data_IF_240450844077
#
_entry.id   IF_240450844077
#
_cell.length_a   1.000
_cell.length_b   1.000
_cell.length_c   1.000
_cell.angle_alpha   90.00
_cell.angle_beta   90.00
_cell.angle_gamma   90.00
#
_symmetry.space_group_name_H-M   'P 1'
#
loop_
_entity.id
_entity.type
_entity.pdbx_description
1 polymer ?
#
# COMPACT_ATOMS: atom_id res chain seq x y z
N UNK A 1 -8.07 0.04 -24.40
CA UNK A 1 -9.74 0.58 -24.02
C UNK A 1 -9.76 1.33 -25.38
N UNK A 2 -9.37 2.00 -26.25
CA UNK A 2 -10.02 1.98 -27.83
C UNK A 2 -10.70 1.11 -29.24
N UNK A 3 -9.49 -0.21 -28.83
CA UNK A 3 -9.80 -1.41 -28.98
C UNK A 3 -11.23 -2.26 -28.72
N UNK A 4 -11.45 -2.05 -27.33
CA UNK A 4 -12.53 -2.61 -26.66
C UNK A 4 -13.64 -1.87 -27.16
N UNK A 5 -13.48 -0.71 -26.70
CA UNK A 5 -14.73 -0.01 -27.51
C UNK A 5 -14.80 0.13 -28.76
N UNK A 6 -14.21 -0.21 -29.74
CA UNK A 6 -14.39 0.16 -31.47
C UNK A 6 -15.09 -1.95 -31.42
N UNK A 7 -14.47 -3.02 -30.73
CA UNK A 7 -15.04 -4.59 -30.69
C UNK A 7 -16.56 -4.37 -30.16
N UNK A 8 -16.78 -3.39 -29.15
CA UNK A 8 -18.23 -3.38 -28.25
C UNK A 8 -19.25 -2.87 -29.36
N UNK A 9 -18.89 -2.06 -30.45
CA UNK A 9 -19.80 -1.13 -31.41
C UNK A 9 -19.68 -1.88 -32.27
N UNK A 10 -18.49 -2.54 -33.00
CA UNK A 10 -18.18 -2.75 -34.72
C UNK A 10 -18.61 -4.78 -34.64
N UNK A 11 -18.42 -5.23 -33.38
CA UNK A 11 -18.59 -6.76 -33.27
C UNK A 11 -19.91 -7.70 -32.34
N UNK A 12 -19.64 -6.49 -31.23
CA UNK A 12 -21.16 -7.03 -30.77
C UNK A 12 -22.03 -6.25 -30.97
N UNK A 13 -22.36 -4.80 -31.69
CA UNK A 13 -23.35 -4.10 -32.23
C UNK A 13 -24.13 -3.76 -30.90
N UNK A 14 -23.17 -3.08 -30.20
CA UNK A 14 -23.95 -2.04 -28.74
C UNK A 14 -23.65 -0.36 -29.39
N UNK A 15 -25.24 -0.15 -29.44
CA UNK A 15 -25.40 0.91 -29.41
C UNK A 15 -24.24 2.04 -28.89
N UNK A 16 -24.09 3.05 -29.69
CA UNK A 16 -22.64 3.98 -29.91
C UNK A 16 -22.84 4.33 -28.51
N UNK A 17 -24.20 5.14 -28.36
CA UNK A 17 -24.71 5.94 -27.14
C UNK A 17 -24.37 4.81 -25.89
N UNK A 18 -24.50 3.89 -25.50
CA UNK A 18 -24.65 3.02 -24.58
C UNK A 18 -22.81 2.66 -23.84
N UNK A 19 -21.73 2.93 -25.21
CA UNK A 19 -20.81 2.30 -25.03
C UNK A 19 -20.28 3.83 -24.82
N UNK A 20 -20.69 4.99 -25.51
CA UNK A 20 -20.15 6.32 -24.35
C UNK A 20 -20.73 6.36 -23.27
N UNK A 21 -21.39 6.21 -23.09
CA UNK A 21 -21.86 6.08 -21.28
C UNK A 21 -20.77 4.86 -20.55
N UNK A 22 -21.03 3.94 -21.43
CA UNK A 22 -20.16 2.45 -20.44
C UNK A 22 -18.65 3.42 -20.19
N UNK A 23 -18.08 4.28 -21.34
CA UNK A 23 -16.63 4.73 -21.00
C UNK A 23 -16.82 5.86 -20.23
N UNK A 24 -17.65 6.68 -20.01
CA UNK A 24 -18.05 7.52 -18.53
C UNK A 24 -18.04 7.18 -17.45
N UNK A 25 -19.05 5.72 -17.03
CA UNK A 25 -19.18 5.08 -16.20
C UNK A 25 -17.84 4.61 -15.53
N UNK A 26 -17.51 4.24 -16.58
CA UNK A 26 -16.41 3.94 -16.37
C UNK A 26 -14.75 4.99 -15.77
N UNK A 27 -15.01 5.92 -16.61
CA UNK A 27 -13.72 6.91 -15.83
C UNK A 27 -14.27 7.56 -14.95
N UNK A 28 -15.50 7.57 -14.29
CA UNK A 28 -16.17 8.27 -12.92
C UNK A 28 -16.23 7.31 -11.82
N UNK A 29 -15.98 6.11 -12.21
CA UNK A 29 -15.66 4.85 -10.96
C UNK A 29 -13.92 4.98 -10.81
N UNK A 30 -13.32 5.03 -11.72
CA UNK A 30 -11.57 5.64 -12.17
C UNK A 30 -11.32 6.69 -11.27
N UNK A 31 -12.14 8.02 -11.38
CA UNK A 31 -11.78 9.18 -10.56
C UNK A 31 -12.28 8.92 -9.22
N UNK A 32 -13.60 8.42 -8.75
CA UNK A 32 -13.90 7.83 -7.90
C UNK A 32 -14.45 6.82 -7.16
N UNK A 33 -14.20 5.60 -6.22
CA UNK A 33 -12.73 6.45 -5.10
C UNK A 33 -11.52 6.12 -5.60
N UNK A 34 -11.10 6.01 -6.76
CA UNK A 34 -9.68 5.04 -6.78
C UNK A 34 -8.82 6.28 -7.14
N UNK A 35 -8.89 6.89 -7.93
CA UNK A 35 -7.91 8.44 -7.98
C UNK A 35 -8.02 9.45 -6.64
N UNK A 36 -9.51 9.07 -6.46
CA UNK A 36 -9.44 9.88 -5.04
C UNK A 36 -8.22 9.52 -3.60
N UNK A 37 -8.06 8.05 -3.46
CA UNK A 37 -7.26 7.52 -2.59
C UNK A 37 -5.78 7.74 -3.09
N UNK A 38 -5.40 7.46 -4.69
CA UNK A 38 -4.63 8.15 -4.78
C UNK A 38 -3.57 9.58 -4.61
N UNK A 39 -4.46 10.38 -4.94
CA UNK A 39 -4.25 12.01 -4.68
C UNK A 39 -4.23 12.47 -3.08
N UNK A 40 -4.81 11.59 -2.12
CA UNK A 40 -4.87 11.68 -0.76
C UNK A 40 -3.56 11.02 -0.14
N UNK A 41 -3.10 9.84 -0.82
CA UNK A 41 -2.34 8.87 -0.56
C UNK A 41 -0.76 9.82 -0.55
N UNK A 42 -0.62 10.37 -1.93
CA UNK A 42 0.57 11.11 -2.39
C UNK A 42 0.69 12.08 -1.96
N UNK A 43 -0.60 12.72 -1.47
CA UNK A 43 -0.51 14.26 -0.68
C UNK A 43 -0.09 14.01 1.16
N UNK A 44 -0.18 12.73 1.44
CA UNK A 44 0.16 12.90 2.89
C UNK A 44 1.73 12.33 2.79
N UNK A 45 2.13 11.58 1.81
CA UNK A 45 3.33 10.88 1.61
C UNK A 45 4.38 12.63 1.28
N UNK A 46 3.72 13.06 0.58
CA UNK A 46 4.97 14.56 -0.03
C UNK A 46 4.44 15.27 1.17
N UNK A 47 3.63 15.48 1.95
CA UNK A 47 3.90 16.34 3.10
C UNK A 47 4.98 15.84 4.48
N UNK A 48 4.81 14.61 4.62
CA UNK A 48 5.95 14.20 5.03
C UNK A 48 7.35 14.31 5.14
N UNK A 49 7.79 14.18 3.39
CA UNK A 49 8.84 14.28 3.09
C UNK A 49 8.95 16.03 3.36
N UNK A 50 8.02 16.80 2.82
CA UNK A 50 8.39 18.14 2.80
C UNK A 50 8.47 19.05 3.94
N UNK A 51 7.65 18.24 5.15
CA UNK A 51 8.60 18.66 6.84
C UNK A 51 9.37 17.79 6.90
N UNK A 52 10.29 17.42 6.62
CA UNK A 52 11.50 16.50 6.69
C UNK A 52 11.49 15.18 7.51
N UNK A 53 10.25 15.01 7.90
CA UNK A 53 10.01 13.74 9.05
C UNK A 53 10.21 12.32 8.04
N UNK A 54 9.95 12.01 6.72
CA UNK A 54 10.45 11.00 6.02
C UNK A 54 11.66 11.11 6.41
N UNK A 55 12.75 12.05 6.63
CA UNK A 55 14.08 12.13 6.46
C UNK A 55 14.50 11.44 7.83
N UNK A 56 13.92 11.80 8.87
CA UNK A 56 14.07 11.12 10.11
C UNK A 56 13.57 9.63 10.44
N UNK A 57 12.24 8.99 9.84
CA UNK A 57 12.25 8.32 9.41
C UNK A 57 13.41 6.82 8.83
N UNK A 58 13.66 7.25 7.61
CA UNK A 58 14.67 6.86 6.92
C UNK A 58 16.46 6.72 7.69
N UNK A 59 16.67 7.71 8.44
CA UNK A 59 17.54 7.66 9.22
C UNK A 59 17.79 6.50 10.58
N UNK A 60 16.18 6.77 11.00
CA UNK A 60 15.84 5.62 12.26
C UNK A 60 16.12 4.12 11.84
N UNK A 61 15.86 4.06 10.61
CA UNK A 61 15.73 2.50 9.80
C UNK A 61 17.38 1.68 9.61
N UNK A 62 17.54 3.18 9.05
CA UNK A 62 19.29 2.99 8.55
C UNK A 62 19.71 2.85 9.79
N UNK A 63 19.93 3.15 10.70
CA UNK A 63 20.51 2.88 12.23
C UNK A 63 20.24 1.58 12.88
N UNK A 64 19.69 1.06 12.61
CA UNK A 64 19.01 -0.19 13.33
C UNK A 64 20.28 -1.21 13.30
N UNK A 65 21.00 -1.40 12.15
CA UNK A 65 21.82 -2.12 12.01
C UNK A 65 23.06 -2.28 10.74
N UNK A 66 24.38 -2.40 11.04
CA UNK A 66 25.66 -2.09 9.81
C UNK A 66 25.18 -3.37 8.80
N UNK A 67 24.49 -4.32 9.03
CA UNK A 67 24.15 -6.05 8.01
C UNK A 67 23.77 -5.43 7.39
N UNK A 68 23.84 -5.30 5.59
CA UNK A 68 23.45 -5.42 4.57
C UNK A 68 22.00 -6.12 3.84
N UNK A 69 22.36 -7.05 4.71
CA UNK A 69 21.14 -8.32 4.85
C UNK A 69 20.01 -7.36 5.19
N UNK A 70 20.20 -7.46 6.53
CA UNK A 70 19.00 -7.02 7.50
C UNK A 70 18.74 -5.16 7.18
N UNK A 71 19.42 -4.34 6.26
CA UNK A 71 19.21 -3.53 6.17
C UNK A 71 18.27 -3.73 4.89
N UNK A 72 18.39 -4.48 4.26
CA UNK A 72 17.55 -4.58 3.03
C UNK A 72 15.82 -5.39 3.64
N UNK A 73 16.14 -6.52 4.45
CA UNK A 73 14.95 -6.17 5.32
C UNK A 73 14.23 -5.56 5.98
N UNK A 74 14.94 -4.72 6.90
CA UNK A 74 13.69 -3.27 7.21
C UNK A 74 13.70 -2.48 6.38
N UNK A 75 14.45 -2.43 5.21
CA UNK A 75 13.77 -0.90 3.76
C UNK A 75 13.27 -1.51 2.47
N UNK A 76 14.10 -2.44 1.93
CA UNK A 76 13.54 -2.93 0.76
C UNK A 76 11.96 -3.69 0.93
N UNK A 77 11.90 -4.84 2.40
CA UNK A 77 10.82 -5.78 2.72
C UNK A 77 9.84 -4.76 3.27
N UNK A 78 10.71 -4.54 4.98
CA UNK A 78 9.27 -4.04 6.15
C UNK A 78 8.98 -2.64 5.34
N UNK A 79 10.04 -1.55 5.19
CA UNK A 79 9.15 -0.20 4.95
C UNK A 79 8.75 -0.15 4.11
N UNK A 80 9.01 -0.68 2.69
CA UNK A 80 8.57 -0.76 1.05
C UNK A 80 7.36 -0.84 1.14
N UNK A 81 7.22 -2.08 2.00
CA UNK A 81 5.36 -2.90 2.06
C UNK A 81 4.53 -1.83 2.98
N UNK A 82 5.26 -1.06 3.58
CA UNK A 82 4.41 -0.12 4.17
C UNK A 82 3.88 0.79 3.41
N UNK A 83 5.07 1.26 2.79
CA UNK A 83 5.00 2.73 1.71
C UNK A 83 3.65 1.78 0.58
N UNK A 84 3.95 0.68 0.00
CA UNK A 84 3.56 0.03 -0.79
C UNK A 84 1.43 0.32 -0.30
N UNK A 85 1.74 -0.43 0.77
CA UNK A 85 0.43 0.01 1.51
C UNK A 85 -0.72 1.32 1.80
N UNK A 86 0.22 2.41 1.74
CA UNK A 86 -0.40 3.58 1.96
C UNK A 86 -0.50 4.49 0.73
N UNK A 87 0.70 4.05 -0.40
CA UNK A 87 0.64 5.30 -1.39
C UNK A 87 0.53 4.37 -2.52
N UNK A 88 1.12 3.11 -2.54
CA UNK A 88 1.34 2.17 -3.95
C UNK A 88 2.05 2.73 -5.32
N UNK A 89 1.08 1.87 -6.06
CA UNK A 89 1.88 2.49 -7.63
C UNK A 89 3.30 2.92 -8.32
N UNK A 90 4.15 1.95 -7.68
CA UNK A 90 5.56 1.92 -7.86
C UNK A 90 6.16 2.89 -7.19
N UNK A 91 5.75 3.89 -6.27
CA UNK A 91 6.67 4.68 -5.25
C UNK A 91 7.38 4.18 -4.58
N UNK A 92 7.01 2.94 -3.76
CA UNK A 92 7.35 2.21 -2.53
C UNK A 92 9.24 1.52 -3.20
N UNK A 93 9.01 1.26 -4.42
CA UNK A 93 10.43 0.32 -4.96
C UNK A 93 11.25 1.64 -5.55
N UNK A 94 11.13 3.04 -5.87
CA UNK A 94 11.79 3.76 -6.20
C UNK A 94 12.04 4.66 -4.84
N UNK A 95 11.26 4.88 -3.56
CA UNK A 95 12.21 5.02 -2.73
C UNK A 95 12.96 4.29 -1.86
N UNK A 96 12.20 2.97 -2.00
CA UNK A 96 13.23 2.00 -1.36
C UNK A 96 14.61 1.84 -2.02
N UNK A 97 14.66 1.72 -3.52
CA UNK A 97 15.75 1.52 -4.24
C UNK A 97 16.86 3.04 -3.54
N UNK A 98 16.22 4.27 -3.98
CA UNK A 98 17.29 5.16 -3.45
C UNK A 98 17.57 5.69 -1.88
N UNK A 99 16.92 4.80 -0.93
CA UNK A 99 17.23 4.96 0.28
C UNK A 99 18.22 3.54 0.75
N UNK A 100 18.03 2.47 -0.37
CA UNK A 100 19.47 1.65 -0.37
C UNK A 100 20.81 2.18 -0.92
N UNK A 101 20.53 2.67 -1.65
CA UNK A 101 21.69 3.59 -2.65
C UNK A 101 22.53 5.11 -1.86
N UNK A 102 21.75 5.29 -1.30
CA UNK A 102 22.34 6.44 0.10
C UNK A 102 22.84 5.61 0.77
N UNK A 103 22.46 4.59 1.20
CA UNK A 103 23.48 3.38 2.14
C UNK A 103 24.52 2.93 1.77
N UNK A 104 24.92 2.89 0.64
CA UNK A 104 25.82 2.51 -0.29
C UNK A 104 25.85 1.33 -1.18
N UNK A 105 24.39 0.92 -0.93
CA UNK A 105 24.25 -0.19 -2.38
C UNK A 105 24.66 0.41 -3.83
N UNK A 106 24.87 -0.46 -4.61
CA UNK A 106 24.81 0.15 -5.93
C UNK A 106 23.46 0.41 -6.66
N UNK A 107 23.28 0.93 -7.45
CA UNK A 107 21.82 1.55 -8.07
C UNK A 107 21.29 -0.18 -8.19
N UNK A 108 21.86 -1.15 -9.11
CA UNK A 108 21.22 -1.75 -9.53
C UNK A 108 20.83 -3.26 -8.18
N UNK A 109 21.93 -3.26 -7.51
CA UNK A 109 21.19 -4.23 -6.60
C UNK A 109 20.02 -3.55 -5.64
N UNK A 110 20.25 -2.12 -5.39
CA UNK A 110 19.14 -0.72 -5.13
C UNK A 110 17.25 -1.60 -5.28
N UNK A 111 17.49 -1.15 -6.79
CA UNK A 111 16.51 -1.73 -7.52
C UNK A 111 16.26 -2.83 -7.66
N UNK A 112 16.68 -3.52 -7.57
CA UNK A 112 16.76 -5.17 -7.84
C UNK A 112 15.95 -5.87 -6.81
N UNK A 113 17.02 -5.13 -5.35
CA UNK A 113 16.10 -5.78 -3.81
C UNK A 113 15.05 -5.08 -4.05
N UNK A 114 14.81 -4.12 -4.08
CA UNK A 114 13.43 -3.35 -4.01
C UNK A 114 12.47 -4.05 -4.54
N UNK A 115 12.31 -4.40 -5.83
CA UNK A 115 11.73 -5.18 -7.05
C UNK A 115 11.22 -6.17 -6.54
N UNK A 116 12.19 -7.07 -5.92
CA UNK A 116 11.93 -8.55 -5.30
C UNK A 116 11.14 -8.38 -4.25
N UNK A 117 11.26 -7.40 -3.47
CA UNK A 117 10.78 -7.22 -1.74
C UNK A 117 9.07 -6.91 -1.86
N UNK A 118 9.03 -5.85 -3.15
CA UNK A 118 7.94 -5.26 -3.33
C UNK A 118 6.71 -6.16 -4.24
N UNK A 119 7.17 -7.45 -4.77
CA UNK A 119 6.74 -8.92 -4.44
C UNK A 119 5.28 -9.30 -3.44
N UNK A 120 5.89 -8.99 -2.41
CA UNK A 120 4.90 -9.59 -1.60
C UNK A 120 3.55 -8.62 -0.88
N UNK A 121 3.55 -7.37 -1.11
CA UNK A 121 2.18 -6.53 -0.67
C UNK A 121 1.20 -5.83 -1.90
N UNK A 122 1.86 -6.36 -3.08
CA UNK A 122 1.28 -5.95 -4.37
C UNK A 122 0.31 -6.01 -4.09
N UNK A 123 -1.06 -6.98 -3.90
CA UNK A 123 -2.32 -6.48 -3.93
C UNK A 123 -2.91 -6.33 -2.92
N UNK A 124 -2.66 -5.46 -2.10
CA UNK A 124 -3.03 -4.91 -0.95
C UNK A 124 -2.64 -3.41 -1.03
N UNK A 125 -1.95 -3.53 -1.55
CA UNK A 125 -0.97 -1.57 -2.29
C UNK A 125 -1.75 -0.77 -2.26
N UNK A 126 -1.38 0.20 -2.34
CA UNK A 126 -2.89 1.77 -2.13
C UNK A 126 -3.93 1.62 -1.41
N UNK A 127 -3.59 0.97 -0.02
CA UNK A 127 -5.06 0.59 0.70
C UNK A 127 -6.02 -0.45 0.00
N UNK A 128 -5.36 -1.25 -0.57
CA UNK A 128 -6.11 -2.60 -1.00
C UNK A 128 -6.97 -2.28 -2.43
N UNK A 129 -6.82 -1.02 -3.16
CA UNK A 129 -7.24 -0.82 -4.47
C UNK A 129 -7.16 -1.69 -5.52
N UNK A 130 -6.19 -2.80 -5.58
CA UNK A 130 -6.32 -3.68 -6.58
C UNK A 130 -7.37 -4.83 -6.08
N UNK A 131 -7.71 -5.43 -4.92
CA UNK A 131 -8.86 -5.75 -4.54
C UNK A 131 -10.09 -5.74 -4.40
N UNK A 132 -9.99 -4.10 -3.99
CA UNK A 132 -11.15 -3.07 -4.17
C UNK A 132 -11.70 -3.13 -5.56
N UNK A 133 -11.21 -3.06 -6.38
CA UNK A 133 -11.13 -3.39 -8.13
C UNK A 133 -11.23 -4.73 -8.73
N UNK A 134 -10.72 -5.39 -7.98
CA UNK A 134 -11.20 -6.82 -8.73
C UNK A 134 -12.67 -7.13 -8.30
N UNK A 135 -12.98 -6.92 -6.81
CA UNK A 135 -14.24 -6.99 -6.79
C UNK A 135 -15.36 -6.67 -6.97
N UNK A 136 -15.62 -5.30 -7.34
CA UNK A 136 -15.94 -4.11 -8.04
C UNK A 136 -16.22 -4.90 -9.39
N UNK A 137 -15.51 -5.16 -10.19
CA UNK A 137 -15.40 -5.51 -11.31
C UNK A 137 -16.14 -7.24 -11.39
N UNK A 138 -15.81 -8.03 -10.54
CA UNK A 138 -16.00 -9.26 -10.43
C UNK A 138 -17.77 -9.43 -9.76
N UNK A 139 -17.99 -8.61 -9.07
CA UNK A 139 -19.09 -8.56 -9.01
C UNK A 139 -19.28 -9.14 -7.45
N UNK A 140 -18.13 -9.89 -7.06
CA UNK A 140 -17.98 -10.06 -5.52
C UNK A 140 -17.89 -9.39 -4.11
N UNK A 141 -18.77 -9.88 -3.42
CA UNK A 141 -18.17 -9.55 -2.02
C UNK A 141 -16.62 -8.93 -1.45
N UNK A 142 -16.59 -7.94 -1.63
CA UNK A 142 -15.13 -7.22 -1.03
C UNK A 142 -14.15 -7.78 -0.41
N UNK A 143 -14.90 -8.46 0.79
CA UNK A 143 -14.29 -9.72 2.13
C UNK A 143 -13.62 -10.70 1.20
N UNK A 144 -14.71 -11.12 0.76
CA UNK A 144 -14.36 -12.68 0.30
C UNK A 144 -13.20 -12.63 -0.79
N UNK A 145 -12.72 -11.18 -1.72
CA UNK A 145 -11.96 -11.06 -2.52
C UNK A 145 -10.53 -11.48 -1.87
N UNK A 146 -10.71 -10.31 -0.37
CA UNK A 146 -9.66 -10.04 0.50
C UNK A 146 -8.81 -11.18 0.99
N UNK A 147 -10.23 -12.33 1.67
CA UNK A 147 -9.94 -13.50 2.00
C UNK A 147 -9.52 -14.60 1.61
N UNK A 148 -9.65 -14.46 -0.26
CA UNK A 148 -9.06 -15.59 -1.09
C UNK A 148 -7.35 -15.14 -1.08
N UNK A 149 -7.45 -13.61 -1.66
CA UNK A 149 -5.84 -13.29 -1.79
C UNK A 149 -5.57 -13.39 -0.98
N UNK A 150 -5.71 -13.06 0.92
CA UNK A 150 -5.31 -13.46 2.16
C UNK A 150 -4.98 -14.97 1.89
N UNK A 151 -5.24 -15.59 1.56
CA UNK A 151 -5.00 -17.21 1.92
C UNK A 151 -3.74 -17.44 0.70
N UNK A 152 -3.58 -16.84 -0.31
CA UNK A 152 -2.87 -17.58 -1.02
C UNK A 152 -1.24 -16.44 -0.81
N UNK A 153 -1.41 -15.10 -0.56
CA UNK A 153 -0.50 -14.14 -0.93
C UNK A 153 0.71 -14.39 0.71
N UNK A 154 0.42 -14.46 1.59
CA UNK A 154 1.04 -14.60 2.86
C UNK A 154 1.99 -15.78 2.79
N UNK A 155 1.75 -16.99 1.89
CA UNK A 155 2.56 -17.90 1.49
C UNK A 155 4.02 -17.34 0.75
N UNK A 156 3.73 -17.01 -0.06
CA UNK A 156 4.71 -16.30 -0.88
C UNK A 156 5.71 -14.98 -0.33
N UNK A 157 4.69 -14.01 0.79
CA UNK A 157 5.20 -13.01 1.25
C UNK A 157 6.39 -13.97 2.64
N UNK A 158 5.82 -15.25 2.77
CA UNK A 158 6.62 -15.81 4.08
C UNK A 158 7.99 -16.03 3.43
N UNK A 159 8.50 -16.20 2.31
CA UNK A 159 9.96 -16.86 1.33
C UNK A 159 10.30 -15.66 0.86
N UNK A 160 9.65 -14.34 0.14
CA UNK A 160 10.21 -13.13 -0.06
C UNK A 160 11.28 -12.47 0.73
N UNK A 161 11.44 -12.61 1.92
CA UNK A 161 12.92 -12.48 2.64
C UNK A 161 13.98 -13.12 2.66
N UNK A 162 13.59 -14.57 2.25
CA UNK A 162 14.61 -15.53 2.01
C UNK A 162 15.18 -14.98 0.71
N UNK A 163 14.22 -15.02 -0.51
CA UNK A 163 15.07 -14.73 -1.73
C UNK A 163 15.73 -13.43 -1.48
N UNK A 164 15.15 -12.18 -1.16
CA UNK A 164 15.85 -10.80 -0.78
C UNK A 164 17.26 -11.41 -0.53
N UNK A 165 17.83 -12.01 0.57
CA UNK A 165 18.82 -12.26 1.31
C UNK A 165 19.68 -13.18 0.36
N UNK A 166 19.25 -14.53 -0.44
CA UNK A 166 20.11 -15.41 -1.17
C UNK A 166 20.33 -14.11 -3.08
N UNK A 167 19.39 -13.63 -3.02
CA UNK A 167 20.05 -13.03 -4.05
C UNK A 167 21.57 -11.78 -4.05
N UNK A 168 20.90 -10.92 -2.94
CA UNK A 168 22.48 -10.54 -2.64
C UNK A 168 23.56 -11.17 -2.42
N UNK A 169 23.39 -12.17 -1.40
CA UNK A 169 24.81 -12.92 -1.01
C UNK A 169 24.72 -14.38 -1.17
N UNK A 170 23.69 -14.86 -1.84
CA UNK A 170 23.65 -16.33 -2.15
C UNK A 170 23.45 -17.43 -0.73
N UNK A 171 22.72 -18.44 -0.90
CA UNK A 171 22.23 -19.43 -0.03
C UNK A 171 23.10 -19.38 1.18
N UNK A 172 24.09 -19.88 1.21
CA UNK A 172 25.26 -20.20 2.50
C UNK A 172 24.91 -19.00 3.41
N UNK A 173 25.25 -17.83 2.66
CA UNK A 173 25.52 -16.45 3.54
C UNK A 173 23.99 -16.36 4.26
N UNK A 174 22.91 -16.50 3.54
CA UNK A 174 21.67 -16.34 3.86
C UNK A 174 21.30 -16.92 5.19
N UNK A 175 21.67 -18.19 5.46
CA UNK A 175 21.76 -18.66 6.60
C UNK A 175 22.03 -18.47 7.73
N UNK A 176 23.03 -17.56 7.94
CA UNK A 176 23.77 -16.80 8.86
C UNK A 176 22.75 -15.31 9.30
N UNK A 177 21.19 -15.52 8.85
CA UNK A 177 20.60 -14.15 8.87
C UNK A 177 18.90 -14.43 9.29
N UNK A 178 19.21 -16.50 9.17
CA UNK A 178 17.95 -17.03 9.75
C UNK A 178 16.84 -16.68 9.72
N UNK A 179 17.34 -16.27 11.64
CA UNK A 179 16.31 -15.50 11.91
C UNK A 179 15.49 -14.52 12.15
N UNK A 180 16.67 -13.56 11.33
CA UNK A 180 15.92 -12.68 10.69
C UNK A 180 14.44 -12.60 9.51
N UNK A 181 15.05 -13.39 8.88
CA UNK A 181 14.00 -14.31 7.34
C UNK A 181 13.21 -14.50 8.35
N UNK A 182 12.83 -15.67 9.18
CA UNK A 182 11.67 -16.48 9.08
C UNK A 182 11.21 -15.20 10.27
N UNK A 183 11.75 -14.54 10.92
CA UNK A 183 10.76 -13.20 11.92
C UNK A 183 10.08 -12.78 11.06
N UNK A 184 10.73 -11.90 10.20
CA UNK A 184 10.25 -10.85 9.15
C UNK A 184 9.04 -11.66 7.91
N UNK A 185 9.45 -12.78 7.90
CA UNK A 185 8.39 -13.81 6.52
C UNK A 185 7.30 -13.52 7.80
N UNK A 186 7.49 -14.40 8.68
CA UNK A 186 5.84 -14.85 9.65
C UNK A 186 5.07 -13.84 10.12
N UNK A 187 6.25 -12.29 10.88
CA UNK A 187 5.19 -11.80 11.35
C UNK A 187 4.58 -10.63 9.91
N UNK A 188 5.20 -10.84 8.84
CA UNK A 188 4.31 -10.54 7.49
C UNK A 188 3.35 -11.03 7.14
N UNK A 189 3.40 -12.27 6.79
CA UNK A 189 2.55 -13.57 6.26
C UNK A 189 1.55 -13.62 7.66
N UNK A 190 1.63 -13.42 8.67
CA UNK A 190 1.01 -13.83 9.87
C UNK A 190 -0.24 -12.70 9.80
N UNK A 191 0.39 -11.31 10.16
CA UNK A 191 -0.66 -10.39 9.90
C UNK A 191 -1.66 -10.26 8.72
N UNK A 192 -0.75 -10.37 7.56
CA UNK A 192 -1.14 -10.41 6.31
C UNK A 192 -2.90 -11.26 6.05
N UNK A 193 -2.41 -12.54 6.95
CA UNK A 193 -3.39 -13.41 6.40
C UNK A 193 -4.57 -12.86 7.88
N UNK A 194 -3.93 -12.17 8.98
CA UNK A 194 -5.19 -12.03 9.95
C UNK A 194 -6.08 -10.91 9.47
N UNK A 195 -5.40 -9.73 8.87
CA UNK A 195 -6.04 -8.93 8.51
C UNK A 195 -6.96 -8.85 7.30
N UNK A 196 -6.58 -9.39 6.14
CA UNK A 196 -7.23 -9.96 4.59
C UNK A 196 -8.24 -10.48 5.06
N UNK A 197 -8.30 -11.48 5.95
CA UNK A 197 -9.51 -12.66 6.15
C UNK A 197 -10.41 -11.70 7.40
N UNK A 198 -9.90 -10.70 7.99
CA UNK A 198 -11.00 -10.10 9.10
C UNK A 198 -11.06 -9.42 9.50
N UNK A 199 -10.71 -8.44 8.18
CA UNK A 199 -10.86 -6.56 8.35
C UNK A 199 -11.06 -6.77 6.65
N UNK A 200 -10.57 -7.05 5.60
CA UNK A 200 -10.68 -6.95 4.56
C UNK A 200 -9.37 -6.21 4.11
N UNK A 201 -9.18 -5.79 3.00
CA UNK A 201 -8.20 -5.68 1.59
C UNK A 201 -7.31 -4.02 1.92
N UNK A 202 -7.97 -3.44 2.84
CA UNK A 202 -7.24 -1.57 3.04
C UNK A 202 -6.32 -2.00 4.04
N UNK A 203 -5.98 -2.63 4.95
CA UNK A 203 -4.95 -2.57 5.88
C UNK A 203 -4.02 -3.70 6.30
N UNK A 204 -4.00 -4.82 5.34
CA UNK A 204 -3.09 -6.11 5.19
C UNK A 204 -1.62 -5.43 5.31
N UNK A 205 -1.27 -4.69 4.13
CA UNK A 205 -0.29 -4.20 4.31
C UNK A 205 0.46 -3.05 5.30
N UNK A 206 -0.46 -2.31 5.35
CA UNK A 206 0.32 -1.67 6.63
C UNK A 206 0.32 -2.30 7.85
N UNK A 207 -0.14 -2.81 8.38
CA UNK A 207 -0.40 -3.93 9.47
C UNK A 207 0.64 -4.71 9.28
N UNK A 208 1.01 -5.46 8.33
CA UNK A 208 1.90 -6.67 8.14
C UNK A 208 3.38 -6.23 7.91
N UNK A 209 3.56 -4.95 7.52
CA UNK A 209 4.75 -3.85 7.26
C UNK A 209 5.20 -3.91 8.57
N UNK A 210 4.00 -3.02 9.57
CA UNK A 210 4.37 -2.41 11.01
C UNK A 210 4.77 -3.44 11.73
N UNK A 211 3.89 -5.09 12.17
CA UNK A 211 4.40 -6.18 12.78
C UNK A 211 5.78 -6.72 12.07
N UNK A 212 6.13 -6.55 11.14
CA UNK A 212 7.34 -7.23 10.81
C UNK A 212 8.40 -6.27 10.94
N UNK A 213 8.22 -4.93 11.03
CA UNK A 213 9.50 -3.73 11.85
C UNK A 213 9.39 -3.98 12.79
N UNK A 214 8.60 -3.93 13.96
CA UNK A 214 8.33 -4.16 15.26
C UNK A 214 8.99 -6.14 15.71
N UNK A 215 9.04 -6.50 15.12
CA UNK A 215 8.99 -8.15 14.95
C UNK A 215 10.45 -8.22 14.68
N UNK A 216 11.52 -7.84 14.00
CA UNK A 216 12.72 -7.21 13.75
C UNK A 216 13.04 -6.66 14.48
N UNK A 217 12.85 -5.42 15.04
CA UNK A 217 13.32 -5.12 15.93
C UNK A 217 13.37 -5.47 17.47
N UNK A 218 12.47 -6.09 17.90
CA UNK A 218 12.28 -6.85 19.09
C UNK A 218 13.51 -8.09 18.79
N UNK A 219 13.44 -8.60 17.56
CA UNK A 219 14.40 -9.71 17.73
C UNK A 219 16.06 -9.06 17.72
N UNK A 220 16.62 -7.72 16.74
CA UNK A 220 17.67 -7.29 16.95
C UNK A 220 17.88 -6.66 18.74
N UNK A 221 17.26 -6.94 19.46
CA UNK A 221 17.39 -6.60 21.20
C UNK A 221 18.18 -7.93 22.01
N UNK A 222 17.48 -9.24 21.24
CA UNK A 222 17.93 -10.51 21.88
C UNK A 222 19.10 -11.14 20.83
N UNK A 223 19.15 -10.86 19.69
CA UNK A 223 19.63 -11.55 18.73
C UNK A 223 20.26 -10.33 18.03
N UNK A 224 22.21 -11.17 17.33
CA UNK A 224 22.76 -10.03 16.28
C UNK A 224 22.94 -11.30 15.65
N UNK A 225 23.47 -11.01 14.15
CA UNK A 225 24.21 -11.61 13.29
C UNK A 225 25.71 -11.54 14.02
N UNK A 226 26.02 -13.06 13.74
CA UNK A 226 27.74 -13.25 14.44
C UNK A 226 28.74 -12.77 13.37
N UNK A 227 28.22 -12.42 12.20
CA UNK A 227 28.90 -11.62 10.71
C UNK A 227 28.15 -11.01 9.89
N UNK A 228 29.18 -9.66 10.15
CA UNK A 228 28.24 -8.27 9.43
C UNK A 228 28.54 -8.78 7.75
N UNK A 229 27.49 -9.00 6.93
CA UNK A 229 28.17 -8.92 5.97
C UNK A 229 27.75 -7.30 5.25
N UNK A 230 29.03 -7.15 4.11
CA UNK A 230 28.99 -6.09 3.27
C UNK A 230 29.46 -6.40 1.99
N UNK A 231 29.51 -5.23 1.19
CA UNK A 231 29.60 -5.68 -0.28
C UNK A 231 30.89 -5.57 -0.36
N UNK A 232 31.74 -5.83 -1.18
CA UNK A 232 33.56 -5.95 -1.42
C UNK A 232 33.41 -4.12 -2.17
N UNK A 233 34.60 -3.46 -1.63
CA UNK A 233 34.75 -2.06 -1.82
C UNK A 233 33.95 -0.96 -1.08
N UNK A 234 33.01 -1.15 -0.26
CA UNK A 234 31.88 -0.10 0.62
C UNK A 234 33.21 0.09 1.53
N UNK A 235 33.00 2.04 2.00
CA UNK A 235 33.97 2.46 2.33
C UNK A 235 32.98 2.10 4.10
N UNK A 236 33.83 2.54 5.13
CA UNK A 236 32.80 1.98 6.76
C UNK A 236 31.94 2.85 6.52
N UNK A 237 30.64 2.30 7.16
CA UNK A 237 29.26 3.31 7.01
C UNK A 237 29.73 4.63 7.67
N UNK A 238 29.21 5.93 7.10
CA UNK A 238 29.56 6.98 7.02
C UNK A 238 27.89 7.58 8.80
N UNK A 239 27.64 6.70 8.87
CA UNK A 239 26.55 6.72 10.09
C UNK A 239 26.90 7.55 11.58
N UNK A 240 28.08 8.76 11.28
CA UNK A 240 28.44 9.15 12.32
C UNK A 240 27.71 10.26 12.52
N UNK A 241 27.52 9.63 13.84
CA UNK A 241 26.49 10.52 14.85
C UNK A 241 25.15 10.51 15.79
N UNK A 242 24.67 10.47 17.20
CA UNK A 242 24.27 10.26 17.68
C UNK A 242 22.47 10.53 17.04
N UNK A 243 22.16 9.02 16.89
CA UNK A 243 20.60 8.95 16.32
C UNK A 243 19.94 10.00 16.59
N UNK A 244 18.42 10.12 15.94
CA UNK A 244 17.38 10.65 16.45
C UNK A 244 16.84 10.16 18.05
N UNK A 245 16.35 11.14 18.73
CA UNK A 245 15.47 11.01 20.42
C UNK A 245 14.45 10.08 19.54
N UNK A 246 14.50 8.93 20.92
CA UNK A 246 13.00 7.96 20.56
C UNK A 246 11.64 9.27 20.00
N UNK A 247 11.35 9.94 21.03
CA UNK A 247 10.67 11.09 20.82
C UNK A 247 9.75 11.87 19.28
N UNK A 248 11.50 12.10 18.51
CA UNK A 248 11.70 12.75 17.71
C UNK A 248 11.07 11.65 16.68
N UNK A 249 11.67 10.39 16.67
CA UNK A 249 11.47 9.18 15.98
C UNK A 249 9.64 8.79 15.64
N UNK A 250 9.26 8.81 16.87
CA UNK A 250 8.03 8.40 17.27
C UNK A 250 6.63 9.38 16.55
N UNK A 251 7.14 10.97 16.59
CA UNK A 251 6.36 11.97 15.95
C UNK A 251 6.90 11.75 14.36
N UNK A 252 7.73 11.15 14.13
CA UNK A 252 7.86 11.20 12.69
C UNK A 252 6.98 10.29 11.72
N UNK A 253 7.08 9.38 12.63
CA UNK A 253 6.24 8.24 12.21
C UNK A 253 4.48 8.49 12.52
N UNK A 254 3.64 9.58 13.26
CA UNK A 254 2.86 10.19 13.77
C UNK A 254 2.09 10.05 12.78
N UNK A 255 2.32 10.47 11.52
CA UNK A 255 1.16 10.91 9.89
C UNK A 255 0.74 9.63 9.59
N UNK A 256 2.14 8.58 9.91
CA UNK A 256 1.19 7.29 9.60
C UNK A 256 0.51 6.31 10.33
N UNK A 257 0.88 6.77 11.92
CA UNK A 257 0.12 6.21 13.00
C UNK A 257 -1.37 6.47 12.78
N UNK A 258 -1.38 7.86 12.31
CA UNK A 258 -2.73 8.15 12.37
C UNK A 258 -3.55 8.06 11.32
N UNK A 259 -3.18 7.68 10.42
CA UNK A 259 -3.53 7.36 8.89
C UNK A 259 -3.69 5.85 9.44
N UNK A 260 -2.93 4.73 10.09
CA UNK A 260 -3.33 3.37 9.82
C UNK A 260 -4.60 3.46 10.71
N UNK A 261 -5.05 4.28 11.72
CA UNK A 261 -5.53 4.36 12.66
C UNK A 261 -7.30 4.53 11.93
N UNK A 262 -7.01 5.64 10.93
CA UNK A 262 -8.28 6.03 10.33
C UNK A 262 -8.67 5.35 9.18
N UNK A 263 -7.72 4.17 8.84
CA UNK A 263 -8.20 3.14 7.56
C UNK A 263 -8.77 2.09 8.65
N UNK A 264 -8.21 1.81 9.76
CA UNK A 264 -8.68 0.74 10.51
C UNK A 264 -10.24 1.07 11.08
N UNK A 265 -10.23 2.46 11.44
CA UNK A 265 -12.01 2.21 11.53
C UNK A 265 -12.43 2.40 10.53
N UNK A 266 -12.47 2.72 9.30
CA UNK A 266 -13.02 3.00 8.12
C UNK A 266 -13.58 1.48 7.82
N UNK A 267 -12.38 0.40 7.71
CA UNK A 267 -12.66 -0.77 7.26
C UNK A 267 -13.82 -1.47 8.19
N UNK A 268 -13.93 -1.22 9.31
CA UNK A 268 -15.22 -1.82 10.17
C UNK A 268 -16.26 -1.31 9.91
N UNK A 269 -17.15 -2.61 9.04
CA UNK A 269 -18.49 -2.07 8.51
C UNK A 269 -19.04 -1.54 9.75
N UNK A 270 -19.52 -1.44 10.93
CA UNK A 270 -20.05 -0.77 11.56
C UNK A 270 -19.91 1.01 11.31
N UNK A 271 -18.43 1.43 12.18
CA UNK A 271 -18.23 2.70 11.37
C UNK A 271 -18.63 3.22 9.87
N UNK A 272 -18.38 2.45 8.75
CA UNK A 272 -18.77 2.72 7.61
C UNK A 272 -19.92 3.05 7.13
N UNK A 273 -20.91 1.90 7.75
CA UNK A 273 -22.61 2.15 7.91
C UNK A 273 -23.03 3.73 8.61
N UNK A 274 -22.38 3.71 10.00
CA UNK A 274 -23.01 4.83 10.33
C UNK A 274 -22.05 6.48 9.59
N UNK A 275 -20.97 6.08 8.83
CA UNK A 275 -21.00 7.48 7.93
C UNK A 275 -21.83 7.68 6.65
N UNK A 276 -22.45 6.02 5.97
CA UNK A 276 -23.27 6.01 4.88
C UNK A 276 -24.75 6.76 5.49
N UNK A 277 -24.47 6.49 7.21
CA UNK A 277 -26.62 7.10 7.62
C UNK A 277 -26.25 8.66 7.43
N UNK A 278 -25.43 9.38 7.84
CA UNK A 278 -25.54 10.74 7.14
C UNK A 278 -26.00 11.07 6.01
N UNK A 279 -26.37 12.23 5.98
CA UNK A 279 -27.77 12.83 4.98
C UNK A 279 -26.86 13.24 3.78
N UNK A 280 -26.84 13.01 2.74
CA UNK A 280 -25.72 13.29 1.18
C UNK A 280 -24.53 12.85 1.45
N UNK A 281 -24.26 11.74 2.45
CA UNK A 281 -22.83 11.11 2.41
C UNK A 281 -22.89 10.35 1.82
N UNK A 282 -24.09 9.82 1.26
CA UNK A 282 -23.79 8.28 -0.07
C UNK A 282 -24.90 9.12 -0.92
N UNK A 283 -24.72 9.09 -1.90
CA UNK A 283 -25.76 9.37 -3.46
C UNK A 283 -24.85 8.06 -4.24
N UNK A 284 -26.59 7.37 -4.49
CA UNK A 284 -26.17 6.38 -5.37
C UNK A 284 -27.30 6.25 -6.49
N UNK A 285 -27.23 5.93 -7.63
CA UNK A 285 -27.92 6.36 -8.56
C UNK A 285 -27.82 5.89 -9.78
N UNK A 286 -28.46 5.16 -10.48
CA UNK A 286 -28.47 4.67 -11.99
C UNK A 286 -27.89 5.48 -12.91
N UNK A 287 -26.55 4.96 -13.62
CA UNK A 287 -25.87 5.41 -14.64
C UNK A 287 -26.51 5.72 -15.85
N UNK A 288 -27.09 7.10 -16.32
CA UNK A 288 -27.87 7.14 -17.52
C UNK A 288 -27.02 6.82 -18.82
N UNK A 289 -28.07 6.05 -19.34
CA UNK A 289 -27.90 5.43 -20.98
C UNK A 289 -26.75 4.55 -20.83
N UNK A 290 -27.48 3.54 -19.30
CA UNK A 290 -25.95 2.40 -19.31
C UNK A 290 -26.82 1.37 -17.79
N UNK A 291 -27.34 1.76 -17.04
CA UNK A 291 -28.07 1.28 -16.01
C UNK A 291 -29.12 0.70 -16.93
N UNK A 292 -29.16 -0.73 -16.54
CA UNK A 292 -30.62 -1.64 -17.24
C UNK A 292 -30.95 -1.62 -18.55
N UNK A 293 -29.69 -1.24 -19.38
CA UNK A 293 -30.11 -1.22 -20.60
C UNK A 293 -28.80 -2.72 -21.61
N UNK A 294 -28.01 -3.01 -20.52
CA UNK A 294 -27.04 -4.29 -21.31
C UNK A 294 -27.25 -5.37 -20.66
N UNK A 295 -27.61 -6.21 -21.20
CA UNK A 295 -27.93 -7.84 -20.68
C UNK A 295 -26.28 -8.87 -20.99
N UNK A 296 -25.96 -8.89 -19.29
CA UNK A 296 -24.84 -10.34 -18.91
C UNK A 296 -25.62 -11.34 -19.71
N UNK A 297 -24.74 -12.51 -20.62
CA UNK A 297 -25.04 -13.09 -20.75
C UNK A 297 -24.07 -14.58 -20.62
N UNK A 298 -24.61 -15.60 -20.94
CA UNK A 298 -23.30 -16.69 -20.71
C UNK A 298 -22.16 -15.92 -21.59
N UNK A 299 -20.68 -17.06 -21.05
CA UNK A 299 -20.39 -17.23 -19.76
C UNK A 299 -20.46 -16.32 -18.97
N UNK A 300 -20.15 -15.28 -18.61
CA UNK A 300 -20.61 -14.42 -17.62
C UNK A 300 -21.19 -14.86 -16.09
N UNK A 301 -22.28 -15.20 -16.83
CA UNK A 301 -23.66 -15.00 -15.81
C UNK A 301 -24.07 -16.58 -16.15
N UNK A 302 -24.66 -17.31 -15.30
CA UNK A 302 -25.39 -18.49 -15.73
C UNK A 302 -26.77 -18.52 -16.26
N UNK A 303 -27.29 -17.48 -15.34
CA UNK A 303 -28.98 -16.97 -16.50
C UNK A 303 -28.62 -15.40 -16.90
N UNK A 304 -29.31 -15.33 -18.15
CA UNK A 304 -29.05 -14.11 -18.46
C UNK A 304 -29.79 -12.69 -17.31
N UNK A 305 -29.08 -11.80 -16.95
CA UNK A 305 -29.21 -10.40 -15.81
C UNK A 305 -28.86 -9.38 -17.06
N UNK A 306 -29.56 -8.33 -16.33
CA UNK A 306 -29.67 -6.73 -16.45
C UNK A 306 -28.50 -6.20 -16.02
N UNK A 307 -27.83 -6.07 -16.37
CA UNK A 307 -26.46 -5.17 -15.94
C UNK A 307 -27.05 -4.04 -15.30
N UNK A 308 -26.75 -3.85 -13.50
CA UNK A 308 -27.19 -2.93 -13.09
C UNK A 308 -26.11 -1.55 -13.01
N UNK A 309 -25.72 -1.51 -14.17
CA UNK A 309 -24.70 -0.09 -13.48
C UNK A 309 -25.29 1.39 -12.63
N UNK A 310 -24.82 0.85 -11.22
CA UNK A 310 -25.12 2.00 -10.79
C UNK A 310 -23.56 2.50 -9.72
N UNK A 311 -23.91 3.81 -10.03
CA UNK A 311 -22.48 4.77 -9.32
C UNK A 311 -23.04 5.20 -8.00
N UNK A 312 -22.22 5.03 -6.89
CA UNK A 312 -21.52 5.16 -5.77
C UNK A 312 -20.89 6.63 -5.28
N UNK A 313 -21.45 7.30 -4.89
CA UNK A 313 -20.58 8.44 -3.93
C UNK A 313 -20.66 8.41 -3.12
N UNK A 314 -20.23 7.45 -2.03
CA UNK A 314 -20.05 7.65 -0.89
C UNK A 314 -18.71 8.64 -0.30
N UNK A 315 -18.88 9.69 -0.75
CA UNK A 315 -17.27 10.67 -0.25
C UNK A 315 -17.20 10.54 0.75
N UNK A 316 -17.69 10.38 2.18
CA UNK A 316 -17.55 10.44 3.33
C UNK A 316 -16.76 9.12 3.93
N UNK A 317 -17.49 8.49 3.33
CA UNK A 317 -17.12 6.85 3.67
C UNK A 317 -15.81 5.99 2.57
N UNK A 318 -15.47 6.94 2.05
CA UNK A 318 -14.34 6.72 1.21
C UNK A 318 -12.75 6.72 1.95
N UNK A 319 -12.12 5.91 1.08
CA UNK A 319 -10.76 5.54 1.28
C UNK A 319 -9.79 6.69 1.50
N UNK A 320 -10.20 7.19 0.63
CA UNK A 320 -8.91 8.49 0.50
C UNK A 320 -9.84 9.86 1.55
N UNK A 321 -11.10 9.52 1.66
CA UNK A 321 -11.32 10.77 2.58
C UNK A 321 -10.92 10.57 3.97
N UNK A 322 -10.72 9.09 4.23
CA UNK A 322 -10.02 8.71 5.41
C UNK A 322 -8.31 9.24 5.37
N UNK A 323 -8.24 9.08 4.47
CA UNK A 323 -6.23 9.66 4.10
C UNK A 323 -6.49 11.22 4.16
N UNK A 324 -7.29 12.08 3.45
CA UNK A 324 -7.95 13.28 3.24
C UNK A 324 -7.45 14.12 5.19
N UNK A 325 -8.53 13.19 5.97
CA UNK A 325 -8.11 13.54 7.14
C UNK A 325 -7.29 13.00 8.27
N UNK A 326 -6.90 12.00 8.07
CA UNK A 326 -5.43 11.81 8.54
C UNK A 326 -4.65 12.34 8.18
N UNK A 327 -3.86 13.12 7.42
CA UNK A 327 -3.43 14.10 7.22
C UNK A 327 -3.84 15.13 7.27
N UNK A 328 -4.81 15.98 7.66
CA UNK A 328 -5.30 17.13 8.59
C UNK A 328 -5.26 17.05 9.65
N UNK A 329 -5.44 16.19 10.37
CA UNK A 329 -5.18 15.52 11.89
C UNK A 329 -3.44 15.57 11.90
N UNK A 330 -2.92 15.41 11.25
CA UNK A 330 -1.32 15.19 11.41
C UNK A 330 -1.01 16.48 10.86
N UNK A 331 -1.17 17.73 10.54
CA UNK A 331 -0.48 19.00 10.40
C UNK A 331 0.30 19.25 11.28
N UNK A 332 -0.78 19.33 12.41
CA UNK A 332 -0.02 19.88 14.04
C UNK A 332 0.96 18.95 14.33
N UNK A 333 1.44 18.09 13.83
CA UNK A 333 2.68 16.99 14.67
C UNK A 333 3.63 17.43 13.97
N UNK A 334 3.63 17.97 12.55
CA UNK A 334 5.09 18.46 12.17
C UNK A 334 5.36 19.62 12.55
N UNK A 335 6.61 19.77 12.41
CA UNK A 335 8.12 20.97 12.61
C UNK A 335 7.23 22.01 12.01
N UNK A 336 7.07 22.90 11.91
CA UNK A 336 7.30 23.96 11.26
C UNK A 336 6.95 24.20 9.84
N UNK A 337 5.51 22.76 9.61
CA UNK A 337 4.49 22.73 8.58
C UNK A 337 3.71 22.81 9.10
N UNK A 338 2.73 24.37 8.80
CA UNK A 338 1.67 24.75 8.67
C UNK A 338 0.24 24.19 7.62
N UNK A 339 -0.91 24.41 7.99
CA UNK A 339 -1.90 23.79 6.79
C UNK A 339 -1.99 24.88 5.91
N UNK A 340 -1.46 25.68 5.19
CA UNK A 340 -1.08 26.56 4.39
C UNK A 340 -0.16 25.95 3.69
N UNK A 341 0.95 25.49 4.00
CA UNK A 341 2.18 24.07 3.01
C UNK A 341 1.25 23.16 2.93
N UNK A 342 0.22 23.10 3.64
CA UNK A 342 -0.24 21.25 3.50
C UNK A 342 -1.24 21.22 2.52
N UNK A 343 -1.90 22.68 2.18
CA UNK A 343 -3.38 23.22 1.41
C UNK A 343 -2.39 23.44 -0.48
N UNK A 344 -1.26 24.24 0.08
CA UNK A 344 -0.36 24.08 -1.38
C UNK A 344 0.42 22.87 -2.07
N UNK A 345 0.91 21.72 -1.10
CA UNK A 345 1.20 20.67 -1.44
C UNK A 345 -0.05 19.61 -1.78
N UNK A 346 -1.27 19.94 -1.60
CA UNK A 346 -2.25 19.44 -2.14
C UNK A 346 -2.97 19.95 -3.34
N UNK A 347 -2.47 21.09 -3.92
CA UNK A 347 -3.08 21.60 -5.00
C UNK A 347 -1.71 21.67 -6.24
N UNK A 348 -0.51 21.17 -5.89
CA UNK A 348 0.67 20.81 -6.49
C UNK A 348 0.64 19.17 -7.41
#
# INVERSE_FOLDING_TARGET
DFVAFVLAVALWGMPFGTAVSSVAYGMANGLFPIVWIVITAVWVYNMTVESGEFEIIKDSLARLTDDRRLQALFIAYAFSCFIEGTAGFGTPVAIAAAMLVGLGFTPLWGAGIALIANTAPVAFGAIGVPLIVAASVSGLDQMTVSAIAGRQLPILALIVPLWVCVTMCGFKRSLEVLPAIIVGGVCFAGAQFLLANYHGPTLPDIGSAIATIVGLVLLLKVWKPSRTFRFEGEPESNLSGSGYPASVVLRAWGPYIVLAVFVFFLGLPQFKNILNAVPGANLSFGWPGLHGEVMKTAPIVAQDAVYGATFAFNWLSAGGTAILLSGLVSVPMMPNYGFGKAIACFMR
#
